data_IF_756292140022
#
_entry.id   IF_756292140022
#
_cell.length_a   1.000
_cell.length_b   1.000
_cell.length_c   1.000
_cell.angle_alpha   90.00
_cell.angle_beta   90.00
_cell.angle_gamma   90.00
#
_symmetry.space_group_name_H-M   'P 1'
#
loop_
_entity.id
_entity.type
_entity.pdbx_description
1 polymer ?
#
# COMPACT_ATOMS: atom_id res chain seq x y z
N UNK A 1 -13.25 10.56 11.34
CA UNK A 1 -12.28 10.21 10.71
C UNK A 1 -12.35 9.82 9.08
N UNK A 2 -11.67 10.10 8.52
CA UNK A 2 -11.92 9.88 6.96
C UNK A 2 -11.12 8.31 6.57
N UNK A 3 -11.64 7.09 6.32
CA UNK A 3 -11.12 6.05 5.62
C UNK A 3 -10.53 6.37 4.44
N UNK A 4 -9.76 5.40 4.08
CA UNK A 4 -9.27 5.22 2.50
C UNK A 4 -8.86 3.95 2.42
N UNK A 5 -9.91 3.56 1.28
CA UNK A 5 -9.13 2.04 0.64
C UNK A 5 -7.82 2.17 -0.19
N UNK A 6 -6.92 0.96 0.31
CA UNK A 6 -6.26 1.39 -0.77
C UNK A 6 -6.24 -0.34 -1.99
N UNK A 7 -6.13 -0.33 -2.65
CA UNK A 7 -6.38 -1.40 -3.79
C UNK A 7 -4.85 -1.53 -4.73
N UNK A 8 -4.38 -2.76 -4.65
CA UNK A 8 -2.94 -3.01 -5.55
C UNK A 8 -3.26 -4.83 -6.23
N UNK A 9 -2.34 -4.53 -6.81
CA UNK A 9 -2.57 -6.08 -7.71
C UNK A 9 -0.82 -6.90 -7.07
N UNK A 10 -0.80 -7.70 -7.18
CA UNK A 10 -0.22 -8.89 -6.50
C UNK A 10 0.45 -9.32 -7.70
N UNK A 11 1.56 -9.77 -7.77
CA UNK A 11 2.68 -10.65 -9.24
C UNK A 11 1.90 -11.85 -9.27
N UNK A 12 1.05 -12.60 -8.46
CA UNK A 12 0.46 -13.95 -8.51
C UNK A 12 -0.87 -13.67 -9.30
N UNK A 13 -1.25 -12.43 -9.79
CA UNK A 13 -2.32 -11.65 -10.52
C UNK A 13 -3.49 -11.77 -9.74
N UNK A 14 -3.46 -11.47 -8.86
CA UNK A 14 -4.69 -11.88 -7.57
C UNK A 14 -4.51 -10.05 -7.43
N UNK A 15 -5.63 -9.21 -7.13
CA UNK A 15 -6.15 -8.06 -6.36
C UNK A 15 -6.27 -8.33 -4.97
N UNK A 16 -4.99 -7.35 -4.15
CA UNK A 16 -5.67 -7.23 -3.20
C UNK A 16 -5.98 -5.31 -2.18
N UNK A 17 -6.65 -6.10 -0.90
CA UNK A 17 -7.01 -4.43 -0.82
C UNK A 17 -6.77 -4.10 0.76
N UNK A 18 -6.12 -3.10 0.85
CA UNK A 18 -6.62 -2.55 2.39
C UNK A 18 -6.82 -1.54 3.14
N UNK A 19 -7.24 -1.22 3.99
CA UNK A 19 -8.30 -0.03 4.48
C UNK A 19 -7.32 0.54 5.62
N UNK A 20 -6.63 2.18 5.58
CA UNK A 20 -5.94 2.53 6.03
C UNK A 20 -6.35 3.99 6.78
N UNK A 21 -6.41 4.32 7.94
CA UNK A 21 -7.13 5.33 8.33
C UNK A 21 -6.20 6.61 8.42
N UNK A 22 -6.80 7.82 7.92
CA UNK A 22 -6.18 8.66 7.43
C UNK A 22 -6.71 9.36 6.14
N UNK A 23 -5.55 10.75 5.60
CA UNK A 23 -6.13 10.88 4.54
C UNK A 23 -4.65 11.03 3.62
N UNK A 24 -4.71 9.77 2.79
CA UNK A 24 -3.57 9.74 1.93
C UNK A 24 -3.42 10.85 0.43
N UNK A 25 -2.36 11.92 0.46
CA UNK A 25 -2.83 13.15 -0.52
C UNK A 25 -1.48 12.63 -1.42
N UNK A 26 -0.84 11.61 -1.39
CA UNK A 26 0.28 11.54 -2.41
C UNK A 26 0.27 10.18 -2.77
N UNK A 27 0.48 9.24 -3.90
CA UNK A 27 0.85 8.36 -4.37
C UNK A 27 2.08 7.15 -3.51
N UNK A 28 3.25 8.03 -2.88
CA UNK A 28 4.26 7.27 -2.24
C UNK A 28 3.89 7.09 -0.58
N UNK A 29 3.60 8.33 -0.15
CA UNK A 29 2.70 7.80 1.10
C UNK A 29 1.35 6.98 1.43
N UNK A 30 0.92 6.59 -0.11
CA UNK A 30 0.13 5.63 -0.19
C UNK A 30 0.90 4.16 0.04
N UNK A 31 1.73 3.80 -0.38
CA UNK A 31 2.73 2.70 -1.07
C UNK A 31 3.46 3.16 1.06
N UNK A 32 3.40 3.74 1.52
CA UNK A 32 4.32 3.76 3.25
C UNK A 32 2.73 2.90 3.66
N UNK A 33 1.80 3.76 3.90
CA UNK A 33 0.46 3.06 4.33
C UNK A 33 0.18 2.20 4.11
N UNK A 34 0.21 1.28 3.32
CA UNK A 34 -0.44 0.27 2.59
C UNK A 34 1.13 -0.86 3.38
N UNK A 35 2.09 -0.51 3.56
CA UNK A 35 3.44 -0.89 3.76
C UNK A 35 3.52 -1.01 5.31
N UNK A 36 2.55 -0.37 5.83
CA UNK A 36 2.43 -0.31 7.55
C UNK A 36 0.91 -1.19 7.79
N UNK A 37 -0.12 -0.86 6.92
CA UNK A 37 -1.40 -1.14 6.84
C UNK A 37 -0.84 -2.84 7.05
N UNK A 38 -0.28 -3.40 5.93
CA UNK A 38 0.55 -4.98 5.81
C UNK A 38 0.98 -5.37 6.85
N UNK A 39 1.81 -5.05 7.58
CA UNK A 39 3.04 -5.12 8.76
C UNK A 39 3.92 -5.89 8.18
N UNK A 40 4.66 -5.02 6.91
CA UNK A 40 5.68 -5.44 6.13
C UNK A 40 7.12 -5.41 6.47
N UNK A 41 8.14 -6.33 7.07
CA UNK A 41 9.19 -5.77 7.54
C UNK A 41 9.97 -5.37 6.60
N UNK A 42 11.12 -4.46 7.45
CA UNK A 42 11.93 -3.52 6.71
C UNK A 42 12.98 -4.12 5.85
N UNK A 43 12.60 -4.38 4.50
CA UNK A 43 14.01 -4.97 3.44
C UNK A 43 15.10 -3.52 3.96
N UNK A 44 15.72 -4.51 4.34
CA UNK A 44 17.17 -4.03 4.50
C UNK A 44 18.10 -3.00 3.94
N UNK A 45 18.31 -2.01 5.01
CA UNK A 45 19.18 -0.78 4.54
C UNK A 45 18.27 0.14 3.78
N UNK A 46 17.18 0.56 2.83
CA UNK A 46 16.31 1.77 2.86
C UNK A 46 14.88 1.20 2.80
N UNK A 47 14.72 2.55 3.72
CA UNK A 47 12.86 2.56 3.79
C UNK A 47 12.14 3.07 2.55
N UNK A 48 12.53 1.81 1.42
CA UNK A 48 11.83 1.85 0.02
C UNK A 48 10.53 1.15 0.34
N UNK A 49 9.38 1.84 0.23
CA UNK A 49 8.15 1.06 0.07
C UNK A 49 8.26 0.26 -0.88
N UNK A 50 8.52 0.86 -2.17
CA UNK A 50 8.03 0.06 -3.30
C UNK A 50 9.09 -1.41 -3.21
N UNK A 51 10.19 -1.46 -2.92
CA UNK A 51 11.22 -2.75 -2.50
C UNK A 51 10.60 -3.62 -1.65
N UNK A 52 9.71 -2.93 -0.60
CA UNK A 52 8.91 -3.55 0.44
C UNK A 52 7.83 -4.38 0.10
N UNK A 53 6.80 -3.45 -0.59
CA UNK A 53 5.60 -4.00 -1.50
C UNK A 53 5.91 -5.06 -2.56
N UNK A 54 7.59 -4.80 -3.49
CA UNK A 54 7.66 -5.98 -4.32
C UNK A 54 8.11 -7.16 -3.31
N UNK A 55 9.00 -7.09 -2.44
CA UNK A 55 9.01 -8.34 -1.87
C UNK A 55 7.90 -9.31 -1.17
N UNK A 56 6.74 -8.70 -0.66
CA UNK A 56 5.70 -9.25 -0.76
C UNK A 56 5.07 -9.43 -1.45
N UNK A 57 5.81 -9.52 -3.05
CA UNK A 57 4.67 -10.40 -4.38
C UNK A 57 3.69 -8.92 -4.61
N UNK A 58 3.89 -8.02 -4.35
CA UNK A 58 2.87 -6.30 -4.25
C UNK A 58 3.48 -5.66 -5.37
N UNK A 59 2.42 -5.34 -6.59
CA UNK A 59 2.99 -4.19 -7.29
C UNK A 59 2.89 -2.65 -6.75
N UNK A 60 3.62 -2.05 -6.55
CA UNK A 60 3.86 -1.00 -6.21
C UNK A 60 2.88 0.29 -7.33
N UNK A 61 3.36 -0.13 -8.63
CA UNK A 61 2.84 1.19 -9.78
C UNK A 61 1.44 0.57 -9.62
N UNK A 62 0.89 -0.40 -9.07
CA UNK A 62 -0.80 -0.65 -8.93
C UNK A 62 -1.42 -0.24 -7.95
N UNK A 63 -0.59 0.65 -6.98
CA UNK A 63 -0.82 0.69 -5.62
C UNK A 63 -2.68 1.99 -5.75
N UNK A 64 -3.48 1.93 -5.80
CA UNK A 64 -4.18 3.26 -5.87
C UNK A 64 -4.85 3.50 -4.82
N UNK A 65 -5.43 4.56 -4.61
CA UNK A 65 -6.45 5.01 -3.20
C UNK A 65 -7.66 5.58 -3.09
N UNK A 66 -8.59 5.13 -2.80
CA UNK A 66 -10.10 5.23 -2.85
C UNK A 66 -10.45 5.93 -1.78
N UNK A 67 -10.68 7.10 -1.77
CA UNK A 67 -12.10 7.38 -0.58
C UNK A 67 -12.78 6.52 -0.26
N UNK A 68 -12.68 5.67 0.89
CA UNK A 68 -14.09 5.75 1.54
C UNK A 68 -14.88 5.98 1.87
N UNK A 69 -15.98 6.39 0.97
CA UNK A 69 -17.51 7.23 1.86
C UNK A 69 -18.40 6.36 1.94
N UNK A 70 -19.10 6.65 3.30
CA UNK A 70 -19.37 5.74 3.82
C UNK A 70 -20.79 6.52 3.37
#
# INVERSE_FOLDING_TARGET
>A
MMKMQITFNKTDGSTGMALVDGVVNDPIEARRELVAALDLPDASDHNDADARLRAAGIEPASVQVVPLVE
#
